data_IF_904402521675
#
_entry.id   IF_904402521675
#
_cell.length_a   1.000
_cell.length_b   1.000
_cell.length_c   1.000
_cell.angle_alpha   90.00
_cell.angle_beta   90.00
_cell.angle_gamma   90.00
#
_symmetry.space_group_name_H-M   'P 1'
#
loop_
_entity.id
_entity.type
_entity.pdbx_description
1 polymer ?
#
# COMPACT_ATOMS: atom_id res chain seq x y z
N UNK A 1 -28.23 -44.34 55.42
CA UNK A 1 -27.80 -42.99 54.64
C UNK A 1 -28.07 -43.29 53.39
N UNK A 2 -29.00 -42.82 52.41
CA UNK A 2 -29.32 -42.84 50.88
C UNK A 2 -28.89 -41.82 50.25
N UNK A 3 -27.52 -41.65 50.22
CA UNK A 3 -27.43 -40.98 49.04
C UNK A 3 -28.56 -40.55 47.77
N UNK A 4 -29.10 -39.36 47.89
CA UNK A 4 -29.54 -39.33 46.58
C UNK A 4 -28.73 -39.30 45.19
N UNK A 5 -28.41 -39.74 44.05
CA UNK A 5 -28.09 -39.89 43.16
C UNK A 5 -28.46 -39.07 41.89
N UNK A 6 -28.78 -37.64 42.05
CA UNK A 6 -29.95 -36.85 41.30
C UNK A 6 -29.19 -37.50 39.71
N UNK A 7 -30.26 -37.80 38.79
CA UNK A 7 -30.05 -38.54 37.45
C UNK A 7 -29.75 -37.33 36.34
N UNK A 8 -28.74 -37.37 36.15
CA UNK A 8 -28.67 -36.45 34.75
C UNK A 8 -29.32 -37.68 34.17
N UNK A 9 -30.31 -36.57 33.43
CA UNK A 9 -31.31 -36.88 32.45
C UNK A 9 -29.88 -37.03 30.91
N UNK A 10 -29.53 -37.93 30.82
CA UNK A 10 -29.17 -38.58 29.51
C UNK A 10 -29.74 -37.85 28.19
N UNK A 11 -29.51 -36.82 27.76
CA UNK A 11 -29.58 -36.04 26.44
C UNK A 11 -29.53 -37.05 25.49
N UNK A 12 -30.47 -37.19 24.71
CA UNK A 12 -30.56 -37.99 23.13
C UNK A 12 -29.32 -37.57 22.83
N UNK A 13 -28.48 -38.75 21.70
CA UNK A 13 -27.36 -38.05 21.03
C UNK A 13 -27.32 -36.88 20.05
N UNK A 14 -28.64 -37.02 19.38
CA UNK A 14 -29.24 -36.16 18.60
C UNK A 14 -28.98 -34.36 19.39
N UNK A 15 -29.69 -34.49 20.05
CA UNK A 15 -30.01 -33.11 21.24
C UNK A 15 -28.30 -33.15 21.55
N UNK A 16 -27.14 -33.52 21.73
CA UNK A 16 -26.24 -33.27 22.04
C UNK A 16 -25.63 -32.95 21.30
N UNK A 17 -25.85 -33.13 19.95
CA UNK A 17 -25.04 -33.04 18.94
C UNK A 17 -25.45 -31.87 18.53
N UNK A 18 -26.78 -31.39 18.32
CA UNK A 18 -27.25 -29.74 18.61
C UNK A 18 -26.56 -28.90 18.94
N UNK A 19 -26.61 -29.51 20.27
CA UNK A 19 -26.22 -28.16 21.42
C UNK A 19 -24.78 -28.36 21.16
N UNK A 20 -23.49 -28.77 20.81
CA UNK A 20 -22.39 -29.03 20.30
C UNK A 20 -22.36 -28.03 19.05
N UNK A 21 -22.96 -28.39 18.33
CA UNK A 21 -23.03 -27.41 16.99
C UNK A 21 -23.46 -26.25 17.22
N UNK A 22 -24.00 -25.94 17.56
CA UNK A 22 -24.81 -24.33 18.36
C UNK A 22 -23.91 -23.67 18.93
N UNK A 23 -22.85 -24.42 19.86
CA UNK A 23 -21.63 -23.73 20.69
C UNK A 23 -20.30 -23.24 19.87
N UNK A 24 -20.35 -24.58 18.72
CA UNK A 24 -18.98 -24.19 17.84
C UNK A 24 -19.65 -22.95 16.52
N UNK A 25 -21.12 -23.00 16.51
CA UNK A 25 -21.37 -21.66 15.51
C UNK A 25 -21.43 -20.42 16.63
N UNK A 26 -21.68 -20.48 17.79
CA UNK A 26 -21.56 -18.74 18.20
C UNK A 26 -20.19 -18.38 18.52
N UNK A 27 -19.34 -19.52 18.78
CA UNK A 27 -17.51 -19.15 19.06
C UNK A 27 -17.36 -19.50 17.77
N UNK A 28 -17.63 -19.31 16.44
CA UNK A 28 -16.79 -19.04 15.30
C UNK A 28 -17.71 -17.82 15.27
N UNK A 29 -18.54 -17.37 14.95
CA UNK A 29 -19.25 -15.91 15.17
C UNK A 29 -18.38 -14.91 15.82
N UNK A 30 -18.51 -15.26 17.60
CA UNK A 30 -17.60 -14.79 18.55
C UNK A 30 -16.28 -14.38 17.65
N UNK A 31 -15.69 -15.08 17.26
CA UNK A 31 -14.23 -15.01 16.95
C UNK A 31 -14.22 -14.24 15.79
N UNK A 32 -14.95 -14.37 14.57
CA UNK A 32 -14.94 -13.86 13.40
C UNK A 32 -15.56 -11.68 13.49
N UNK A 33 -15.88 -11.98 14.99
CA UNK A 33 -16.53 -10.70 15.16
C UNK A 33 -15.18 -9.61 15.81
N UNK A 34 -14.29 -10.89 16.50
CA UNK A 34 -12.85 -10.30 17.20
C UNK A 34 -12.00 -10.02 16.07
N UNK A 35 -12.10 -11.15 15.47
CA UNK A 35 -10.97 -11.05 14.07
C UNK A 35 -11.49 -9.39 12.68
N UNK A 36 -12.80 -9.07 13.26
CA UNK A 36 -12.83 -7.57 11.96
C UNK A 36 -13.03 -6.65 13.12
N UNK A 37 -13.09 -6.26 13.76
CA UNK A 37 -13.34 -5.13 14.62
C UNK A 37 -12.60 -5.23 15.99
N UNK A 38 -11.90 -6.33 16.56
CA UNK A 38 -10.68 -6.47 17.86
C UNK A 38 -12.04 -5.92 18.83
N UNK A 39 -11.03 -5.23 19.64
CA UNK A 39 -11.36 -4.85 20.68
C UNK A 39 -11.15 -3.35 21.23
N UNK A 40 -11.49 -2.38 20.59
CA UNK A 40 -11.54 -0.75 20.03
C UNK A 40 -11.31 -0.17 21.61
N UNK A 41 -12.17 -0.99 22.41
CA UNK A 41 -12.41 -0.27 23.79
C UNK A 41 -11.37 -0.54 24.56
N UNK A 42 -10.75 -1.25 24.27
CA UNK A 42 -9.39 -1.91 25.30
C UNK A 42 -7.93 -0.65 25.02
N UNK A 43 -8.14 -0.37 24.40
CA UNK A 43 -6.90 1.10 23.53
C UNK A 43 -7.55 2.24 24.38
N UNK A 44 -6.23 2.96 24.75
CA UNK A 44 -6.09 3.90 25.00
C UNK A 44 -7.29 5.02 23.75
N UNK A 45 -7.66 6.12 23.98
CA UNK A 45 -8.34 6.86 22.95
C UNK A 45 -7.29 7.54 22.62
N UNK A 46 -6.17 7.85 22.53
CA UNK A 46 -5.39 8.12 21.26
C UNK A 46 -5.06 7.34 20.33
N UNK A 47 -4.87 6.12 20.88
CA UNK A 47 -4.50 4.93 20.24
C UNK A 47 -5.92 4.14 19.18
N UNK A 48 -6.78 4.67 19.70
CA UNK A 48 -7.99 4.09 18.95
C UNK A 48 -8.49 5.37 18.10
N UNK A 49 -8.34 6.31 18.11
CA UNK A 49 -8.30 7.26 17.58
C UNK A 49 -7.26 7.20 15.51
N UNK A 50 -5.66 6.76 16.38
CA UNK A 50 -4.70 6.50 15.38
C UNK A 50 -5.69 5.04 14.59
N UNK A 51 -6.01 3.86 15.21
CA UNK A 51 -6.29 2.62 14.57
C UNK A 51 -7.37 3.09 13.89
N UNK A 52 -8.52 4.23 14.15
CA UNK A 52 -9.89 4.26 13.30
C UNK A 52 -9.40 4.86 11.79
N UNK A 53 -8.02 5.78 11.55
CA UNK A 53 -7.61 6.20 10.70
C UNK A 53 -7.19 5.15 9.65
N UNK A 54 -6.38 4.08 10.23
CA UNK A 54 -6.44 3.18 9.20
C UNK A 54 -7.35 2.54 8.16
N UNK A 55 -8.72 2.86 9.22
CA UNK A 55 -9.85 2.29 8.14
C UNK A 55 -10.34 3.73 6.94
N UNK A 56 -9.16 4.56 6.90
CA UNK A 56 -9.69 5.30 6.35
C UNK A 56 -8.91 5.55 5.00
N UNK A 57 -9.22 4.45 4.20
CA UNK A 57 -8.50 4.63 2.87
C UNK A 57 -9.93 4.86 1.85
N UNK A 58 -9.20 5.45 0.52
CA UNK A 58 -10.23 6.19 -0.21
C UNK A 58 -10.87 4.36 -0.54
N UNK A 59 -11.71 4.54 -1.26
CA UNK A 59 -12.86 3.81 -1.74
C UNK A 59 -12.31 2.70 -3.12
N UNK A 60 -11.51 3.38 -4.21
CA UNK A 60 -10.73 2.83 -4.70
C UNK A 60 -9.09 2.53 -4.80
N UNK A 61 -8.87 2.06 -3.77
CA UNK A 61 -7.54 2.24 -3.80
C UNK A 61 -7.43 0.74 -4.22
N UNK A 62 -8.09 -0.40 -3.97
CA UNK A 62 -7.43 -1.39 -4.51
C UNK A 62 -7.85 -1.83 -6.17
N UNK A 63 -8.75 -1.01 -6.90
CA UNK A 63 -9.03 -1.02 -8.29
C UNK A 63 -7.37 0.39 -9.06
N UNK A 64 -7.04 1.10 -8.04
CA UNK A 64 -5.87 2.17 -8.29
C UNK A 64 -4.64 1.87 -8.45
N UNK A 65 -4.50 0.92 -7.55
CA UNK A 65 -3.11 0.79 -6.83
C UNK A 65 -2.76 -0.70 -7.64
N UNK A 66 -3.94 -1.49 -7.98
CA UNK A 66 -3.09 -2.86 -7.74
C UNK A 66 -3.15 -3.19 -9.40
N UNK A 67 -4.34 -2.34 -10.52
CA UNK A 67 -4.15 -2.47 -11.36
C UNK A 67 -3.22 -2.01 -12.58
N UNK A 68 -3.16 -0.89 -11.75
CA UNK A 68 -1.73 0.34 -12.55
C UNK A 68 -2.41 0.99 -13.42
N UNK A 69 -4.01 1.16 -13.42
CA UNK A 69 -4.94 2.15 -14.19
C UNK A 69 -4.78 3.23 -13.93
N UNK A 70 -4.88 4.60 -14.61
CA UNK A 70 -5.04 6.38 -15.00
C UNK A 70 -6.68 6.11 -14.02
N UNK A 71 -6.24 6.45 -12.72
CA UNK A 71 -7.75 6.80 -11.87
C UNK A 71 -8.01 8.40 -11.43
N UNK A 72 -8.84 9.26 -12.13
CA UNK A 72 -9.07 10.55 -11.82
C UNK A 72 -9.90 10.63 -10.44
N UNK A 73 -9.28 10.83 -9.55
CA UNK A 73 -9.80 11.99 -8.56
C UNK A 73 -10.58 13.16 -8.21
N UNK A 74 -11.85 13.55 -7.59
CA UNK A 74 -12.17 15.17 -7.78
C UNK A 74 -12.88 15.03 -8.94
N UNK A 75 -13.25 16.47 -8.85
CA UNK A 75 -14.22 17.40 -9.95
C UNK A 75 -13.64 18.49 -10.73
N UNK A 76 -13.53 18.90 -11.49
CA UNK A 76 -12.91 20.16 -12.42
C UNK A 76 -11.62 20.32 -12.98
N UNK A 77 -11.11 21.01 -12.80
CA UNK A 77 -9.44 20.90 -13.44
C UNK A 77 -7.95 20.12 -12.69
N UNK A 78 -7.40 19.25 -13.62
CA UNK A 78 -6.53 18.82 -13.41
C UNK A 78 -5.30 19.45 -11.94
N UNK A 79 -5.40 19.30 -11.15
CA UNK A 79 -4.41 20.11 -10.22
C UNK A 79 -3.08 19.62 -9.85
N UNK A 80 -2.62 18.23 -10.13
CA UNK A 80 -1.91 17.44 -9.53
C UNK A 80 -1.98 16.13 -10.22
N UNK A 81 -0.85 15.70 -10.34
CA UNK A 81 -0.81 14.17 -10.99
C UNK A 81 0.31 13.36 -10.04
N UNK A 82 -0.24 12.19 -9.36
CA UNK A 82 0.29 11.63 -8.42
C UNK A 82 0.77 9.95 -9.04
N UNK A 83 2.34 9.91 -8.62
CA UNK A 83 2.86 8.47 -9.10
C UNK A 83 3.67 8.02 -8.09
N UNK A 84 3.25 6.53 -8.40
CA UNK A 84 4.24 5.78 -7.18
C UNK A 84 3.31 4.53 -6.73
N UNK A 85 3.94 4.64 -5.52
CA UNK A 85 3.37 2.99 -5.27
C UNK A 85 2.10 2.91 -3.66
N UNK A 86 2.19 2.07 -2.91
CA UNK A 86 1.45 2.08 -1.90
C UNK A 86 1.67 3.45 -0.69
N UNK A 87 2.42 4.20 -1.21
CA UNK A 87 2.91 5.17 -0.18
C UNK A 87 2.47 6.20 -0.88
N UNK A 88 2.40 6.63 -2.30
CA UNK A 88 1.64 7.46 -2.99
C UNK A 88 0.14 7.50 -3.04
N UNK A 89 -0.72 6.16 -2.86
CA UNK A 89 -1.86 5.92 -2.58
C UNK A 89 -2.69 6.37 -1.13
N UNK A 90 -1.51 6.43 -0.40
CA UNK A 90 -1.68 6.75 1.38
C UNK A 90 -1.61 8.31 1.28
N UNK A 91 -1.16 9.33 0.45
CA UNK A 91 -0.94 10.39 0.12
C UNK A 91 -2.24 11.03 -0.19
N UNK A 92 -3.12 10.09 -1.05
CA UNK A 92 -4.28 10.72 -2.22
C UNK A 92 -5.09 11.32 -1.36
N UNK A 93 -5.99 11.00 0.24
CA UNK A 93 -6.78 11.08 0.93
C UNK A 93 -6.60 12.53 1.57
N UNK A 94 -4.88 13.20 1.68
CA UNK A 94 -4.64 14.50 1.39
C UNK A 94 -4.79 15.39 0.85
N UNK A 95 -4.06 15.21 -0.33
CA UNK A 95 -3.99 15.48 -1.26
C UNK A 95 -5.59 16.21 -1.38
N UNK A 96 -6.68 15.10 -1.91
CA UNK A 96 -8.06 15.58 -1.96
C UNK A 96 -8.75 16.52 -0.68
N UNK A 97 -8.38 15.94 0.04
CA UNK A 97 -8.91 17.02 1.63
C UNK A 97 -8.69 18.55 1.12
N UNK A 98 -7.31 18.79 0.65
CA UNK A 98 -6.73 20.02 0.04
C UNK A 98 -7.45 20.82 -0.82
N UNK A 99 -8.01 19.84 -1.69
CA UNK A 99 -9.04 20.70 -2.77
C UNK A 99 -10.44 20.23 -2.78
N UNK A 100 -10.99 22.03 -2.55
CA UNK A 100 -12.56 22.50 -2.33
C UNK A 100 -13.16 21.59 -3.57
N UNK A 101 -14.49 20.70 -3.12
CA UNK A 101 -15.15 20.04 -4.08
C UNK A 101 -15.45 20.82 -5.16
N UNK A 102 -15.91 20.51 -6.27
CA UNK A 102 -15.76 20.62 -7.62
C UNK A 102 -14.67 22.01 -8.45
N UNK A 103 -13.43 21.75 -7.48
CA UNK A 103 -12.30 22.89 -7.62
C UNK A 103 -11.39 22.26 -8.19
N UNK A 104 -11.36 20.74 -8.41
CA UNK A 104 -9.96 20.26 -9.19
C UNK A 104 -9.92 18.60 -8.84
N UNK A 105 -9.32 18.10 -9.66
CA UNK A 105 -8.96 16.91 -9.68
C UNK A 105 -7.41 16.67 -9.60
N UNK A 106 -7.40 15.45 -9.34
CA UNK A 106 -5.79 14.59 -8.70
C UNK A 106 -5.98 13.39 -9.78
N UNK A 107 -4.69 13.26 -10.70
CA UNK A 107 -4.92 11.91 -11.41
C UNK A 107 -3.86 11.24 -10.43
N UNK A 108 -4.23 9.98 -10.28
CA UNK A 108 -3.59 9.22 -9.99
C UNK A 108 -3.05 7.82 -10.38
N UNK A 109 -1.99 7.24 -10.63
CA UNK A 109 -1.49 5.79 -10.98
C UNK A 109 -0.15 5.28 -10.23
N UNK A 110 -0.42 4.32 -9.67
CA UNK A 110 0.54 3.51 -8.70
C UNK A 110 0.06 2.46 -8.74
N UNK A 111 1.42 1.50 -8.69
CA UNK A 111 1.00 0.52 -8.83
C UNK A 111 2.28 -0.33 -7.12
N UNK A 112 1.54 -0.96 -6.03
CA UNK A 112 2.31 -1.67 -5.00
C UNK A 112 3.34 -2.19 -5.36
N UNK A 113 4.40 -1.81 -4.29
CA UNK A 113 5.32 -2.23 -4.08
C UNK A 113 6.73 -2.18 -5.40
N UNK A 114 6.45 -1.19 -5.90
CA UNK A 114 7.11 -1.14 -7.44
C UNK A 114 8.07 0.32 -6.90
N UNK A 115 8.95 0.32 -7.50
CA UNK A 115 9.66 1.80 -8.25
C UNK A 115 9.50 2.00 -9.20
N UNK A 116 8.90 3.22 -9.16
CA UNK A 116 8.83 3.86 -10.46
C UNK A 116 9.96 4.96 -11.02
N UNK A 117 10.50 3.96 -12.01
CA UNK A 117 11.80 5.26 -12.02
C UNK A 117 11.80 3.99 -13.95
N UNK A 118 12.38 5.26 -14.91
CA UNK A 118 12.43 4.88 -16.02
C UNK A 118 12.92 3.81 -16.36
N UNK A 119 12.96 2.43 -17.16
CA UNK A 119 14.15 1.34 -17.43
C UNK A 119 13.79 0.71 -16.31
N UNK A 120 13.26 0.52 -15.22
CA UNK A 120 13.60 0.23 -13.82
C UNK A 120 12.62 -1.39 -14.29
N UNK A 121 13.69 -2.54 -13.79
CA UNK A 121 13.03 -4.07 -13.70
C UNK A 121 12.71 -4.65 -12.94
N UNK A 122 11.83 -5.44 -12.91
CA UNK A 122 11.80 -5.95 -11.02
C UNK A 122 12.23 -7.39 -11.00
N UNK A 123 13.33 -7.80 -9.59
CA UNK A 123 13.96 -9.59 -9.73
C UNK A 123 13.58 -10.25 -9.85
N UNK A 124 12.45 -10.14 -9.31
CA UNK A 124 11.17 -11.53 -8.67
C UNK A 124 10.31 -11.74 -9.47
N UNK A 125 9.90 -13.26 -10.00
CA UNK A 125 8.61 -14.05 -10.61
C UNK A 125 7.74 -12.74 -10.18
N UNK A 126 6.31 -12.69 -11.07
CA UNK A 126 5.27 -12.18 -11.13
C UNK A 126 5.67 -10.15 -11.22
N UNK A 127 6.85 -9.32 -11.30
CA UNK A 127 7.65 -8.26 -11.19
C UNK A 127 6.91 -7.67 -12.76
N UNK A 128 6.79 -8.18 -13.76
CA UNK A 128 5.82 -7.42 -14.99
C UNK A 128 5.22 -6.46 -14.40
N UNK A 129 4.54 -6.59 -14.01
CA UNK A 129 3.41 -5.21 -13.61
C UNK A 129 3.97 -4.13 -13.12
N UNK A 130 5.38 -4.17 -12.67
CA UNK A 130 6.36 -3.20 -11.98
C UNK A 130 6.90 -2.73 -13.63
N UNK A 131 7.31 -3.51 -14.25
CA UNK A 131 8.06 -3.05 -15.46
C UNK A 131 7.12 -2.44 -15.93
N UNK A 132 6.19 -2.71 -16.94
CA UNK A 132 4.82 -2.67 -17.51
C UNK A 132 4.69 -0.89 -16.71
N UNK A 133 4.10 -0.71 -15.41
CA UNK A 133 4.47 0.71 -15.36
C UNK A 133 5.56 1.83 -15.33
N UNK A 134 6.68 1.55 -14.79
CA UNK A 134 8.33 2.13 -15.57
C UNK A 134 7.94 2.18 -16.80
N UNK A 135 7.79 1.58 -17.51
CA UNK A 135 7.79 1.84 -19.30
C UNK A 135 6.74 2.58 -19.69
N UNK A 136 5.09 2.22 -19.21
CA UNK A 136 4.15 3.30 -19.16
C UNK A 136 5.02 4.76 -18.66
N UNK A 137 5.14 4.92 -17.94
CA UNK A 137 5.82 6.44 -17.14
C UNK A 137 7.13 7.22 -17.86
N UNK A 138 7.61 6.10 -18.88
CA UNK A 138 8.54 6.92 -19.89
C UNK A 138 7.94 6.86 -21.32
N UNK A 139 7.53 5.84 -21.77
CA UNK A 139 6.23 6.40 -22.94
C UNK A 139 5.22 7.25 -22.98
N UNK A 140 4.70 7.72 -21.79
CA UNK A 140 3.29 8.75 -21.74
C UNK A 140 3.54 9.98 -20.91
N UNK A 141 5.09 10.13 -20.17
CA UNK A 141 5.23 11.02 -19.94
C UNK A 141 5.05 12.79 -20.29
N UNK A 142 4.86 12.47 -21.22
CA UNK A 142 4.75 13.88 -22.38
C UNK A 142 3.15 14.00 -22.63
N UNK A 143 2.40 13.32 -22.74
CA UNK A 143 1.40 12.90 -22.58
C UNK A 143 0.91 13.53 -21.62
N UNK A 144 1.21 13.54 -20.50
CA UNK A 144 0.20 13.92 -19.40
C UNK A 144 0.23 15.40 -19.65
N UNK A 145 -0.92 16.58 -18.48
CA UNK A 145 -1.34 17.98 -18.96
C UNK A 145 -0.29 18.52 -18.75
N UNK A 146 0.33 19.28 -19.33
CA UNK A 146 1.28 20.36 -19.30
C UNK A 146 0.99 21.34 -17.89
N UNK A 147 1.97 21.42 -17.52
CA UNK A 147 2.30 22.52 -16.59
C UNK A 147 1.34 21.49 -15.06
N UNK A 148 0.72 20.52 -15.26
CA UNK A 148 0.19 20.32 -14.23
C UNK A 148 1.45 19.53 -13.75
N UNK A 149 1.54 19.97 -12.06
CA UNK A 149 2.45 19.35 -11.08
C UNK A 149 2.68 17.90 -10.74
N UNK A 150 3.98 16.98 -11.09
CA UNK A 150 3.55 16.09 -10.72
C UNK A 150 4.52 15.17 -9.41
N UNK A 151 3.46 14.91 -8.45
CA UNK A 151 3.97 14.06 -7.06
C UNK A 151 4.46 13.01 -7.88
N UNK A 152 6.00 12.60 -6.77
CA UNK A 152 6.34 11.37 -6.89
C UNK A 152 6.48 10.71 -5.95
N UNK A 153 5.87 9.62 -5.11
CA UNK A 153 6.03 8.99 -3.63
C UNK A 153 6.15 7.73 -3.80
N UNK A 154 6.72 7.46 -3.14
CA UNK A 154 6.84 5.74 -2.92
C UNK A 154 8.32 5.21 -1.78
N UNK A 155 8.35 3.91 -1.70
CA UNK A 155 9.19 3.76 -0.65
C UNK A 155 10.62 3.65 -0.90
N UNK A 156 11.22 4.95 -1.60
CA UNK A 156 12.34 4.88 -1.96
C UNK A 156 13.49 4.16 -1.23
N UNK A 157 13.32 4.62 -0.19
CA UNK A 157 14.82 4.03 1.19
C UNK A 157 14.50 2.72 0.82
N UNK A 158 13.37 1.43 0.84
CA UNK A 158 13.62 0.30 0.22
C UNK A 158 14.33 -0.21 -0.29
N UNK A 159 14.42 0.56 -1.53
CA UNK A 159 14.42 -0.11 -3.14
C UNK A 159 16.00 0.30 -3.32
N UNK A 160 17.02 1.46 -2.37
CA UNK A 160 18.11 1.83 -2.10
C UNK A 160 18.88 1.89 -1.30
N UNK A 161 18.47 1.26 0.25
CA UNK A 161 19.38 0.92 1.13
C UNK A 161 18.70 -0.38 2.23
N UNK A 162 19.44 -1.46 1.67
CA UNK A 162 19.13 -1.70 2.31
C UNK A 162 19.75 -2.83 3.91
N UNK A 163 20.61 -1.91 4.38
CA UNK A 163 21.51 -1.98 5.22
C UNK A 163 20.65 -2.84 6.17
N UNK A 164 19.32 -2.44 6.47
CA UNK A 164 18.45 -2.74 7.77
C UNK A 164 17.76 -3.99 8.00
N UNK A 165 17.70 -4.58 6.18
CA UNK A 165 16.77 -5.76 5.96
C UNK A 165 17.49 -6.80 5.19
N UNK A 166 18.80 -7.29 6.64
CA UNK A 166 19.36 -8.20 6.25
C UNK A 166 19.30 -8.91 5.55
N UNK A 167 19.80 -9.83 4.13
CA UNK A 167 20.01 -10.65 3.28
C UNK A 167 18.84 -10.81 2.05
N UNK A 168 18.43 -9.50 2.05
CA UNK A 168 17.39 -9.06 1.14
C UNK A 168 18.07 -8.87 -0.46
N UNK A 169 17.73 -10.02 -1.42
CA UNK A 169 18.29 -9.73 -3.08
C UNK A 169 18.13 -7.91 -2.86
N UNK A 170 18.35 -7.62 -4.12
CA UNK A 170 17.90 -6.47 -4.68
C UNK A 170 16.54 -7.03 -5.66
N UNK A 171 15.68 -5.97 -5.48
CA UNK A 171 14.46 -5.99 -6.01
C UNK A 171 14.55 -5.63 -7.37
N UNK A 172 15.28 -4.17 -7.75
CA UNK A 172 15.22 -4.17 -8.81
C UNK A 172 16.45 -4.12 -9.88
N UNK A 173 16.49 -3.60 -11.20
CA UNK A 173 17.56 -3.51 -11.48
C UNK A 173 17.14 -2.44 -13.09
N UNK A 174 18.47 -2.03 -13.59
CA UNK A 174 18.08 -0.96 -14.56
C UNK A 174 18.74 -2.14 -15.80
N UNK A 175 20.12 -2.01 -16.39
CA UNK A 175 20.42 -2.80 -17.95
C UNK A 175 20.99 -4.33 -17.17
N UNK A 176 21.59 -4.88 -16.22
CA UNK A 176 22.03 -6.41 -15.53
C UNK A 176 21.34 -6.86 -14.96
N UNK A 177 20.92 -7.68 -14.39
CA UNK A 177 20.08 -8.46 -13.28
C UNK A 177 21.35 -8.47 -12.19
N UNK A 178 20.87 -7.57 -11.21
CA UNK A 178 21.82 -7.67 -9.87
C UNK A 178 21.35 -7.99 -8.87
N UNK A 179 21.81 -9.06 -7.88
CA UNK A 179 21.12 -9.98 -6.68
C UNK A 179 21.71 -9.65 -5.20
N UNK A 180 23.10 -8.58 -5.58
CA UNK A 180 23.54 -7.80 -4.37
C UNK A 180 23.67 -6.20 -4.01
N UNK A 181 23.47 -5.57 -3.44
CA UNK A 181 23.82 -4.23 -3.03
C UNK A 181 25.43 -3.98 -3.45
N UNK A 182 25.27 -3.07 -4.44
CA UNK A 182 27.03 -2.42 -4.54
C UNK A 182 27.03 -1.24 -4.43
N UNK A 183 28.23 -0.49 -4.48
CA UNK A 183 28.32 1.18 -4.77
C UNK A 183 27.83 0.86 -6.09
N UNK A 184 28.43 0.55 -7.26
CA UNK A 184 27.85 0.67 -8.65
C UNK A 184 26.31 0.58 -8.93
N UNK A 185 25.45 -0.63 -8.01
CA UNK A 185 24.09 -0.60 -8.07
C UNK A 185 23.60 1.05 -7.61
N UNK A 186 24.12 1.39 -6.70
CA UNK A 186 23.87 2.97 -5.96
C UNK A 186 24.16 4.15 -7.03
N UNK A 187 24.91 3.78 -7.37
CA UNK A 187 25.34 4.86 -8.43
C UNK A 187 24.44 4.70 -9.63
N UNK A 188 24.08 3.93 -10.20
CA UNK A 188 23.35 3.31 -11.52
C UNK A 188 22.08 3.56 -10.72
N UNK A 189 21.80 3.20 -10.03
CA UNK A 189 20.27 3.67 -9.11
C UNK A 189 20.14 5.24 -9.35
N UNK A 190 20.78 5.95 -8.96
CA UNK A 190 21.24 7.71 -8.45
C UNK A 190 21.43 8.18 -9.55
N UNK A 191 21.77 8.05 -10.79
CA UNK A 191 22.12 8.23 -12.37
C UNK A 191 20.77 8.22 -12.76
N UNK A 192 20.50 6.94 -13.28
CA UNK A 192 18.89 6.68 -13.52
C UNK A 192 17.88 7.83 -12.79
N UNK A 193 17.82 7.99 -11.85
CA UNK A 193 16.97 8.23 -10.89
C UNK A 193 16.45 9.96 -11.09
N UNK A 194 17.89 10.75 -11.16
CA UNK A 194 18.05 11.81 -11.34
C UNK A 194 17.62 12.06 -13.21
N UNK A 195 18.10 11.66 -14.01
CA UNK A 195 17.54 11.55 -15.12
C UNK A 195 16.10 11.80 -15.37
N UNK A 196 15.40 10.57 -15.01
CA UNK A 196 14.07 10.78 -14.84
C UNK A 196 13.59 12.09 -14.59
N UNK A 197 13.96 12.21 -13.37
CA UNK A 197 13.23 13.48 -12.65
C UNK A 197 13.94 14.71 -13.25
N UNK A 198 14.86 15.26 -13.84
CA UNK A 198 15.72 15.82 -14.80
C UNK A 198 14.07 16.09 -16.44
N UNK A 199 14.67 14.67 -16.42
CA UNK A 199 13.47 14.76 -17.92
C UNK A 199 11.72 15.16 -17.47
N UNK A 200 11.62 14.81 -16.26
CA UNK A 200 9.72 14.80 -16.07
C UNK A 200 9.58 16.12 -15.81
N UNK A 201 11.08 17.00 -15.49
CA UNK A 201 10.76 18.90 -14.53
C UNK A 201 10.95 19.58 -15.66
N UNK A 202 11.53 19.28 -17.20
CA UNK A 202 11.79 19.75 -17.91
C UNK A 202 10.55 20.32 -18.77
N UNK A 203 8.87 19.69 -18.27
CA UNK A 203 7.99 20.08 -18.80
C UNK A 203 6.75 20.60 -17.69
N UNK A 204 6.92 19.98 -16.31
CA UNK A 204 6.41 20.57 -15.30
C UNK A 204 7.16 20.49 -14.51
N UNK A 205 6.33 21.19 -12.84
CA UNK A 205 7.00 21.31 -11.72
C UNK A 205 6.69 19.48 -11.22
N UNK A 206 7.69 19.40 -10.44
CA UNK A 206 8.42 17.69 -10.15
C UNK A 206 8.66 18.12 -8.97
N UNK A 207 7.74 17.45 -7.30
CA UNK A 207 7.52 17.34 -5.94
C UNK A 207 8.12 16.07 -6.11
N UNK A 208 9.18 15.71 -5.11
CA UNK A 208 9.49 14.10 -4.82
C UNK A 208 9.17 14.27 -3.06
N UNK A 209 8.19 13.62 -2.97
CA UNK A 209 7.99 13.23 -1.54
C UNK A 209 9.35 12.11 -0.99
N UNK A 210 9.50 12.73 0.05
CA UNK A 210 10.82 11.56 0.60
C UNK A 210 10.07 10.62 1.41
N UNK A 211 10.98 9.21 1.51
CA UNK A 211 10.32 8.07 2.17
C UNK A 211 9.84 8.32 3.53
N UNK A 212 9.51 8.05 3.99
CA UNK A 212 8.93 7.47 5.58
C UNK A 212 9.94 6.89 5.67
N UNK A 213 10.58 7.58 7.21
CA UNK A 213 11.47 6.71 7.96
C UNK A 213 11.26 5.47 8.30
N UNK A 214 12.55 4.39 8.25
CA UNK A 214 12.04 3.23 8.76
C UNK A 214 12.53 3.17 10.01
N UNK A 215 11.58 2.53 11.17
CA UNK A 215 12.28 2.61 12.50
C UNK A 215 13.03 1.41 12.73
N UNK A 216 14.15 1.47 13.18
CA UNK A 216 15.09 0.55 13.69
C UNK A 216 14.58 -0.47 14.59
N UNK A 217 13.39 0.19 16.05
CA UNK A 217 12.85 -1.03 16.35
C UNK A 217 11.57 -1.01 16.57
N UNK A 218 11.24 -2.31 16.77
CA UNK A 218 9.69 -2.63 16.54
C UNK A 218 9.08 -1.54 18.07
N UNK A 219 8.10 -0.92 17.67
CA UNK A 219 7.41 -0.11 18.53
C UNK A 219 6.08 -0.85 19.72
#
# INVERSE_FOLDING_TARGET
EKTSQRGLSRLSAGRAATLLLMVVVVFAVLAQQVRRHGFPERLPEEVARIEAVHADKHPRSRDCLDEGDDCLFGQGPMRAILIGDSHADHLLAGLLENIPEGQGSVLFRGMAACLITFDARFNQEGGERCDQMSQWLKENHRGLPAGVPLILAGAYSRYTNNSEISDSEVLFYFDERVRTFSAEYFQTFRERYVAMVCELASERPVYQVRATPILNQDV
#
